data_IF_951187174737
#
_entry.id   IF_951187174737
#
_cell.length_a   1.000
_cell.length_b   1.000
_cell.length_c   1.000
_cell.angle_alpha   90.00
_cell.angle_beta   90.00
_cell.angle_gamma   90.00
#
_symmetry.space_group_name_H-M   'P 1'
#
loop_
_entity.id
_entity.type
_entity.pdbx_description
1 polymer ?
#
# COMPACT_ATOMS: atom_id res chain seq x y z
N UNK A 1 -20.03 22.87 -40.21
CA UNK A 1 -19.39 22.81 -38.45
C UNK A 1 -18.35 24.32 -38.23
N UNK A 2 -18.82 24.74 -37.15
CA UNK A 2 -18.06 25.81 -36.56
C UNK A 2 -16.94 25.33 -35.47
N UNK A 3 -15.79 26.25 -36.14
CA UNK A 3 -14.20 25.77 -35.66
C UNK A 3 -14.38 26.42 -33.90
N UNK A 4 -15.18 27.19 -33.66
CA UNK A 4 -15.44 27.09 -31.78
C UNK A 4 -15.65 25.88 -31.21
N UNK A 5 -16.75 24.96 -32.24
CA UNK A 5 -17.01 23.58 -31.72
C UNK A 5 -16.01 22.74 -31.45
N UNK A 6 -14.42 22.45 -32.21
CA UNK A 6 -13.34 21.95 -32.21
C UNK A 6 -12.97 22.05 -30.76
N UNK A 7 -12.24 23.30 -31.03
CA UNK A 7 -11.32 23.82 -29.75
C UNK A 7 -12.35 23.28 -28.52
N UNK A 8 -13.83 23.87 -27.84
CA UNK A 8 -14.14 23.61 -26.66
C UNK A 8 -14.26 21.88 -26.61
N UNK A 9 -14.18 21.09 -27.89
CA UNK A 9 -14.46 19.60 -27.53
C UNK A 9 -12.91 18.86 -27.07
N UNK A 10 -11.90 19.52 -28.27
CA UNK A 10 -10.41 19.41 -27.78
C UNK A 10 -10.05 19.90 -26.06
N UNK A 11 -10.59 21.07 -25.82
CA UNK A 11 -10.93 21.78 -24.84
C UNK A 11 -10.67 20.63 -23.42
N UNK A 12 -11.94 19.78 -23.66
CA UNK A 12 -12.98 19.07 -22.89
C UNK A 12 -12.14 17.73 -22.25
N UNK A 13 -11.51 17.19 -23.71
CA UNK A 13 -11.14 16.23 -23.91
C UNK A 13 -9.35 15.82 -23.02
N UNK A 14 -8.60 17.31 -22.88
CA UNK A 14 -7.82 17.47 -22.52
C UNK A 14 -7.47 17.99 -21.05
N UNK A 15 -9.03 18.27 -20.58
CA UNK A 15 -8.98 18.14 -19.07
C UNK A 15 -9.47 17.07 -18.04
N UNK A 16 -10.08 16.10 -19.20
CA UNK A 16 -10.76 14.66 -18.38
C UNK A 16 -9.09 13.96 -18.69
N UNK A 17 -8.40 13.97 -19.83
CA UNK A 17 -6.90 13.21 -20.07
C UNK A 17 -6.21 13.45 -18.77
N UNK A 18 -5.83 14.99 -18.41
CA UNK A 18 -5.19 15.49 -17.14
C UNK A 18 -5.68 14.49 -15.79
N UNK A 19 -7.09 15.12 -15.71
CA UNK A 19 -7.96 14.45 -14.60
C UNK A 19 -7.34 12.85 -14.44
N UNK A 20 -7.64 12.09 -15.64
CA UNK A 20 -7.08 10.81 -15.53
C UNK A 20 -5.73 10.40 -14.82
N UNK A 21 -4.61 11.01 -15.84
CA UNK A 21 -3.21 10.82 -15.52
C UNK A 21 -3.04 11.22 -13.86
N UNK A 22 -3.82 12.15 -13.77
CA UNK A 22 -3.23 12.67 -11.98
C UNK A 22 -3.67 11.32 -11.26
N UNK A 23 -5.14 11.25 -11.31
CA UNK A 23 -5.98 9.76 -10.30
C UNK A 23 -4.72 8.52 -10.61
N UNK A 24 -4.39 8.16 -12.18
CA UNK A 24 -3.44 6.90 -12.05
C UNK A 24 -1.83 7.39 -11.73
N UNK A 25 -1.35 8.45 -11.78
CA UNK A 25 -0.21 8.73 -10.95
C UNK A 25 -0.41 8.60 -9.39
N UNK A 26 -1.27 9.23 -9.09
CA UNK A 26 -2.04 8.92 -7.34
C UNK A 26 -1.62 8.04 -6.83
N UNK A 27 -2.30 7.09 -7.88
CA UNK A 27 -2.78 5.81 -7.50
C UNK A 27 -1.64 4.49 -7.28
N UNK A 28 -0.72 5.30 -8.58
CA UNK A 28 0.86 4.31 -8.40
C UNK A 28 1.65 4.35 -7.27
N UNK A 29 1.43 5.94 -7.20
CA UNK A 29 2.38 6.36 -5.45
C UNK A 29 2.02 5.69 -4.51
N UNK A 30 0.51 5.74 -4.10
CA UNK A 30 -0.03 5.15 -3.53
C UNK A 30 0.41 3.58 -3.06
N UNK A 31 0.43 3.28 -4.36
CA UNK A 31 0.73 1.39 -4.42
C UNK A 31 1.89 1.37 -4.09
N UNK A 32 2.60 1.95 -4.82
CA UNK A 32 4.46 2.17 -4.33
C UNK A 32 4.97 2.09 -3.07
N UNK A 33 3.76 2.97 -2.43
CA UNK A 33 4.10 3.76 -0.79
C UNK A 33 3.56 1.92 0.29
N UNK A 34 2.38 1.91 -0.31
CA UNK A 34 2.23 0.36 0.05
C UNK A 34 2.47 -0.85 -0.04
N UNK A 35 3.52 -1.19 -0.70
CA UNK A 35 4.46 -1.71 -1.64
C UNK A 35 5.26 -1.92 -0.31
N UNK A 36 6.35 -0.92 -0.19
CA UNK A 36 7.47 -0.27 0.68
C UNK A 36 7.06 -0.37 2.18
N UNK A 37 5.85 -0.37 2.88
CA UNK A 37 5.01 -0.54 4.09
C UNK A 37 5.38 -2.17 4.66
N UNK A 38 4.85 -2.86 3.40
CA UNK A 38 4.50 -4.56 3.17
C UNK A 38 6.00 -4.53 3.34
N UNK A 39 7.08 -4.71 2.62
CA UNK A 39 8.22 -4.62 2.77
C UNK A 39 8.93 -4.79 4.63
N UNK A 40 8.64 -3.31 4.66
CA UNK A 40 9.18 -3.39 6.27
C UNK A 40 8.36 -4.07 6.91
N UNK A 41 7.73 -4.27 7.20
CA UNK A 41 6.69 -5.25 7.99
C UNK A 41 6.95 -6.66 8.21
N UNK A 42 7.24 -6.96 6.62
CA UNK A 42 7.37 -8.28 6.49
C UNK A 42 8.97 -8.72 6.95
N UNK A 43 9.88 -7.65 7.26
CA UNK A 43 11.47 -7.68 8.01
C UNK A 43 11.07 -7.81 9.52
N UNK A 44 10.66 -6.90 9.31
CA UNK A 44 10.11 -6.87 11.02
C UNK A 44 9.48 -8.20 11.81
N UNK A 45 8.62 -8.44 11.04
CA UNK A 45 7.90 -9.76 11.12
C UNK A 45 8.78 -11.25 11.05
N UNK A 46 10.20 -10.76 10.01
CA UNK A 46 11.33 -11.94 10.20
C UNK A 46 12.14 -11.64 11.30
N UNK A 47 12.59 -10.95 11.87
CA UNK A 47 13.09 -10.49 13.00
C UNK A 47 12.87 -10.67 14.24
N UNK A 48 11.18 -10.60 14.41
CA UNK A 48 10.60 -11.34 15.75
C UNK A 48 10.47 -12.82 15.53
N UNK A 49 10.39 -13.48 14.05
CA UNK A 49 10.37 -14.52 14.48
C UNK A 49 12.09 -15.57 14.93
N UNK A 50 12.79 -14.72 14.41
CA UNK A 50 14.21 -14.72 15.03
C UNK A 50 13.92 -14.80 16.82
N UNK A 51 13.75 -13.69 17.23
CA UNK A 51 13.71 -13.29 18.20
C UNK A 51 12.81 -14.25 19.43
N UNK A 52 11.63 -14.79 18.83
CA UNK A 52 10.80 -16.52 19.12
C UNK A 52 11.80 -17.28 19.37
N UNK A 53 12.22 -18.05 18.63
CA UNK A 53 13.27 -18.94 18.06
C UNK A 53 14.35 -19.17 19.17
N UNK A 54 15.26 -17.81 19.39
CA UNK A 54 15.83 -17.48 20.88
C UNK A 54 15.37 -17.04 22.09
N UNK A 55 14.22 -16.96 22.00
CA UNK A 55 13.50 -16.99 23.38
C UNK A 55 13.83 -18.09 24.71
N UNK A 56 14.67 -17.81 25.70
CA UNK A 56 14.85 -19.02 26.96
C UNK A 56 13.43 -19.05 28.12
N UNK A 57 12.54 -18.42 27.74
CA UNK A 57 11.06 -18.36 28.64
C UNK A 57 10.05 -17.91 27.33
N UNK A 58 9.42 -19.26 27.78
CA UNK A 58 7.82 -19.34 27.51
C UNK A 58 7.20 -18.04 27.78
N UNK A 59 6.91 -16.48 28.85
CA UNK A 59 6.38 -15.67 29.01
C UNK A 59 6.96 -14.73 27.87
N UNK A 60 8.67 -14.76 27.75
CA UNK A 60 9.16 -13.71 26.49
C UNK A 60 9.00 -14.30 25.17
N UNK A 61 8.43 -15.51 25.02
CA UNK A 61 7.81 -16.00 23.86
C UNK A 61 6.08 -15.76 23.55
N UNK A 62 5.39 -15.36 24.69
CA UNK A 62 4.22 -15.15 24.63
C UNK A 62 4.30 -13.54 24.33
N UNK A 63 5.22 -13.32 25.32
CA UNK A 63 4.87 -10.86 24.47
C UNK A 63 5.64 -11.23 23.14
N UNK A 64 6.24 -11.82 22.44
CA UNK A 64 7.42 -12.16 20.85
C UNK A 64 5.82 -12.14 20.11
N UNK A 65 5.11 -13.22 20.28
CA UNK A 65 3.97 -13.76 19.92
C UNK A 65 3.33 -12.79 19.73
N UNK A 66 2.41 -12.07 21.07
CA UNK A 66 1.87 -11.17 20.46
C UNK A 66 2.20 -10.00 19.85
N UNK A 67 3.67 -9.60 19.58
CA UNK A 67 4.01 -8.47 18.82
C UNK A 67 4.37 -8.67 17.58
N UNK A 68 4.47 -10.11 17.40
CA UNK A 68 4.05 -10.89 15.63
C UNK A 68 3.14 -11.01 15.69
N UNK A 69 1.94 -10.77 16.31
CA UNK A 69 0.43 -11.16 15.85
C UNK A 69 0.02 -10.02 15.64
N UNK A 70 0.57 -8.22 15.89
CA UNK A 70 -0.15 -7.16 15.40
C UNK A 70 0.75 -7.02 14.76
N UNK A 71 1.79 -7.60 13.91
CA UNK A 71 2.71 -7.20 12.36
C UNK A 71 1.55 -7.83 11.57
N UNK A 72 1.42 -9.31 11.84
CA UNK A 72 0.36 -9.91 10.79
C UNK A 72 -0.82 -9.80 10.91
N UNK A 73 -1.20 -8.61 11.30
CA UNK A 73 -2.48 -8.37 11.50
C UNK A 73 -2.08 -6.75 10.30
N UNK A 74 -1.21 -6.08 10.83
CA UNK A 74 -0.62 -5.10 9.86
C UNK A 74 -0.51 -5.31 8.55
N UNK A 75 0.23 -6.50 8.23
CA UNK A 75 0.64 -6.89 7.26
C UNK A 75 -0.60 -7.20 6.36
N UNK A 76 -1.68 -7.72 7.24
CA UNK A 76 -3.24 -8.23 6.65
C UNK A 76 -3.72 -7.10 5.88
N UNK A 77 -3.81 -5.82 6.55
CA UNK A 77 -4.50 -4.65 6.51
C UNK A 77 -3.81 -3.91 5.32
N UNK A 78 -2.04 -3.66 5.13
CA UNK A 78 -1.74 -3.19 3.89
C UNK A 78 -1.99 -4.13 2.94
N UNK A 79 -2.57 -5.19 2.87
CA UNK A 79 -2.55 -6.32 1.20
C UNK A 79 -4.12 -6.20 1.43
N UNK A 80 -5.24 -5.94 2.17
CA UNK A 80 -6.43 -5.62 2.44
C UNK A 80 -6.42 -4.20 1.34
N UNK A 81 -5.62 -2.83 1.91
CA UNK A 81 -5.62 -1.50 1.01
C UNK A 81 -4.64 -1.62 -0.39
N UNK A 82 -3.94 -2.87 -0.84
CA UNK A 82 -3.33 -2.83 -1.97
C UNK A 82 -4.45 -3.63 -3.09
N UNK A 83 -5.20 -4.41 -2.27
CA UNK A 83 -6.64 -5.02 -3.18
C UNK A 83 -7.29 -3.91 -3.42
N UNK A 84 -7.74 -2.50 -3.14
CA UNK A 84 -8.43 -1.61 -3.29
C UNK A 84 -7.91 -1.17 -4.51
N UNK A 85 -6.34 -0.86 -4.70
CA UNK A 85 -6.01 -0.10 -5.87
C UNK A 85 -5.50 -1.15 -7.11
N UNK A 86 -6.31 -2.36 -7.03
CA UNK A 86 -6.58 -3.73 -8.11
C UNK A 86 -7.27 -2.94 -9.56
#
# INVERSE_FOLDING_TARGET
MTTKAIIIAIGSMAALALWLFKKYWSTDAKTRELKKRLRTVRTEMKDKLEEIKHAKSAEDEDMLMDTYNELDNKRLQILADLSLYR
#
